data_IF_019587504756
#
_entry.id   IF_019587504756
#
_cell.length_a   1.000
_cell.length_b   1.000
_cell.length_c   1.000
_cell.angle_alpha   90.00
_cell.angle_beta   90.00
_cell.angle_gamma   90.00
#
_symmetry.space_group_name_H-M   'P 1'
#
loop_
_entity.id
_entity.type
_entity.pdbx_description
1 polymer ?
#
# COMPACT_ATOMS: atom_id res chain seq x y z
N UNK A 1 -9.92 -25.39 12.62
CA UNK A 1 -8.95 -24.11 12.94
C UNK A 1 -8.90 -24.51 10.41
N UNK A 2 -8.50 -23.29 10.21
CA UNK A 2 -8.23 -23.47 8.73
C UNK A 2 -7.11 -24.12 8.39
N UNK A 3 -6.94 -25.21 7.62
CA UNK A 3 -5.87 -25.40 6.91
C UNK A 3 -5.44 -24.48 5.86
N UNK A 4 -5.36 -23.36 5.42
CA UNK A 4 -5.98 -22.69 4.70
C UNK A 4 -4.77 -21.22 5.30
N UNK A 5 -3.69 -21.64 5.04
CA UNK A 5 -3.07 -19.98 5.82
C UNK A 5 -3.07 -18.95 5.28
N UNK A 6 -4.23 -18.63 4.04
CA UNK A 6 -4.30 -17.27 3.38
C UNK A 6 -5.77 -17.22 3.43
N UNK A 7 -6.56 -17.98 4.07
CA UNK A 7 -8.01 -17.72 4.01
C UNK A 7 -8.19 -16.24 5.31
N UNK A 8 -8.85 -15.10 4.77
CA UNK A 8 -9.28 -14.02 5.01
C UNK A 8 -10.68 -13.69 5.76
N UNK A 9 -11.53 -14.71 5.66
CA UNK A 9 -12.43 -14.74 5.68
C UNK A 9 -13.16 -14.26 7.65
N UNK A 10 -14.10 -13.41 7.33
CA UNK A 10 -14.70 -12.48 8.54
C UNK A 10 -13.42 -11.40 8.93
N UNK A 11 -12.19 -11.11 8.03
CA UNK A 11 -11.21 -10.01 8.08
C UNK A 11 -11.93 -8.78 8.15
N UNK A 12 -12.34 -7.93 7.88
CA UNK A 12 -12.01 -6.28 7.40
C UNK A 12 -10.98 -5.47 6.94
N UNK A 13 -10.72 -5.44 5.91
CA UNK A 13 -9.32 -4.64 5.47
C UNK A 13 -9.57 -3.39 4.96
N UNK A 14 -8.95 -2.53 5.28
CA UNK A 14 -8.73 -1.23 4.69
C UNK A 14 -7.61 -0.69 3.59
N UNK A 15 -7.80 -0.86 2.11
CA UNK A 15 -7.13 -0.73 1.12
C UNK A 15 -6.95 1.34 0.44
N UNK A 16 -5.97 1.72 0.72
CA UNK A 16 -5.97 3.19 0.67
C UNK A 16 -5.65 3.17 -0.93
N UNK A 17 -5.39 4.23 -1.88
CA UNK A 17 -5.37 4.48 -3.03
C UNK A 17 -6.05 3.20 -4.09
N UNK A 18 -6.69 2.75 -3.34
CA UNK A 18 -7.54 1.56 -4.17
C UNK A 18 -8.39 1.08 -5.24
N UNK A 19 -8.36 2.70 -5.77
CA UNK A 19 -9.64 2.93 -7.03
C UNK A 19 -8.88 2.15 -8.34
N UNK A 20 -7.27 2.12 -8.62
CA UNK A 20 -6.70 1.83 -9.47
C UNK A 20 -5.08 0.97 -9.04
N UNK A 21 -4.59 0.00 -10.38
CA UNK A 21 -3.06 -0.11 -10.30
C UNK A 21 -2.88 -1.30 -9.40
N UNK A 22 -1.78 -1.21 -8.33
CA UNK A 22 -1.18 -1.80 -7.23
C UNK A 22 -2.37 -1.95 -5.87
N UNK A 23 -3.00 -0.97 -5.99
CA UNK A 23 -4.11 -0.83 -4.88
C UNK A 23 -5.36 -1.85 -4.86
N UNK A 24 -5.87 -1.90 -6.22
CA UNK A 24 -7.01 -2.16 -6.89
C UNK A 24 -6.44 -3.76 -7.16
N UNK A 25 -5.41 -4.00 -7.36
CA UNK A 25 -5.54 -5.75 -7.49
C UNK A 25 -5.45 -6.54 -5.91
N UNK A 26 -4.75 -5.43 -5.05
CA UNK A 26 -4.87 -6.13 -3.58
C UNK A 26 -5.95 -6.24 -2.94
N UNK A 27 -6.96 -5.12 -3.21
CA UNK A 27 -8.25 -5.32 -3.01
C UNK A 27 -8.78 -6.22 -3.68
N UNK A 28 -8.85 -6.70 -5.08
CA UNK A 28 -9.71 -7.45 -5.61
C UNK A 28 -8.82 -8.94 -4.42
N UNK A 29 -7.32 -9.07 -4.81
CA UNK A 29 -7.20 -10.31 -3.74
C UNK A 29 -7.74 -10.43 -2.98
N UNK A 30 -7.77 -9.35 -2.28
CA UNK A 30 -7.48 -9.80 -0.26
C UNK A 30 -9.47 -10.18 -0.90
N UNK A 31 -10.46 -9.61 -1.10
CA UNK A 31 -11.49 -10.07 -1.48
C UNK A 31 -12.04 -11.68 -1.58
N UNK A 32 -11.08 -11.86 -3.04
CA UNK A 32 -11.08 -13.18 -3.29
C UNK A 32 -10.47 -14.78 -2.13
N UNK A 33 -9.97 -13.87 -1.54
CA UNK A 33 -9.81 -14.76 -0.10
C UNK A 33 -10.90 -14.68 1.00
N UNK A 34 -11.52 -13.85 0.44
CA UNK A 34 -13.07 -14.09 1.88
C UNK A 34 -12.59 -12.57 2.64
N UNK A 35 -11.61 -11.71 2.59
CA UNK A 35 -12.08 -10.49 3.39
C UNK A 35 -13.25 -9.68 3.13
N UNK A 36 -13.65 -8.82 3.72
CA UNK A 36 -14.21 -7.41 3.30
C UNK A 36 -13.63 -6.08 3.43
N UNK A 37 -13.55 -5.83 2.15
CA UNK A 37 -12.53 -4.64 1.81
C UNK A 37 -13.16 -3.39 1.32
N UNK A 38 -12.82 -2.38 2.57
CA UNK A 38 -13.10 -1.04 2.27
C UNK A 38 -12.13 -0.50 1.01
N UNK A 39 -12.82 -0.24 -0.13
CA UNK A 39 -11.62 0.66 -1.29
C UNK A 39 -12.04 1.77 -0.90
N UNK A 40 -10.70 2.65 -0.96
CA UNK A 40 -10.60 3.86 -0.14
C UNK A 40 -9.42 4.59 -1.27
N UNK A 41 -9.90 5.76 -1.56
CA UNK A 41 -9.19 6.62 -2.68
C UNK A 41 -9.69 7.96 -2.48
N UNK A 42 -9.61 9.15 -3.07
CA UNK A 42 -9.65 10.32 -3.26
C UNK A 42 -11.05 10.70 -3.36
N UNK A 43 -11.61 9.67 -4.28
CA UNK A 43 -13.12 10.14 -5.45
C UNK A 43 -13.88 8.70 -4.85
N UNK A 44 -14.66 9.19 -4.36
CA UNK A 44 -15.55 7.91 -4.08
C UNK A 44 -16.48 6.89 -5.51
N UNK A 45 -16.75 7.48 -6.42
CA UNK A 45 -17.14 7.05 -7.75
C UNK A 45 -15.93 6.31 -8.47
N UNK A 46 -14.73 6.34 -7.92
CA UNK A 46 -13.61 5.58 -8.65
C UNK A 46 -13.91 4.04 -7.52
N UNK A 47 -13.89 4.67 -6.23
CA UNK A 47 -13.94 3.44 -5.04
C UNK A 47 -15.17 2.57 -5.83
N UNK A 48 -16.26 3.10 -6.01
CA UNK A 48 -17.50 2.43 -5.76
C UNK A 48 -17.51 1.47 -7.69
N UNK A 49 -16.52 2.39 -8.21
CA UNK A 49 -16.42 1.00 -9.43
C UNK A 49 -15.63 -0.33 -9.37
N UNK A 50 -14.41 0.12 -8.34
CA UNK A 50 -13.64 -1.23 -7.73
C UNK A 50 -15.23 -1.90 -7.13
N UNK A 51 -15.52 -1.62 -5.91
CA UNK A 51 -16.11 -2.40 -4.85
C UNK A 51 -17.18 -2.98 -5.75
N UNK A 52 -18.17 -1.91 -6.57
CA UNK A 52 -19.13 -2.98 -7.49
C UNK A 52 -18.52 -4.34 -7.91
N UNK A 53 -17.56 -4.01 -9.13
CA UNK A 53 -16.82 -5.19 -9.31
C UNK A 53 -16.46 -6.37 -8.73
N UNK A 54 -15.59 -6.04 -7.47
CA UNK A 54 -15.83 -7.02 -6.76
C UNK A 54 -16.84 -7.90 -6.36
N UNK A 55 -17.92 -7.01 -5.77
CA UNK A 55 -19.03 -7.62 -4.96
C UNK A 55 -19.51 -8.03 -6.14
N UNK A 56 -19.59 -8.04 -8.15
CA UNK A 56 -20.21 -8.61 -8.85
C UNK A 56 -19.26 -10.26 -9.19
N UNK A 57 -18.39 -10.24 -8.61
CA UNK A 57 -16.92 -11.20 -8.82
C UNK A 57 -17.51 -12.41 -7.46
N UNK A 58 -18.77 -11.97 -6.84
CA UNK A 58 -18.98 -12.82 -5.28
C UNK A 58 -18.33 -12.58 -4.12
N UNK A 59 -17.31 -11.37 -4.15
CA UNK A 59 -16.44 -10.98 -3.11
C UNK A 59 -17.45 -9.93 -2.58
N UNK A 60 -16.96 -9.09 -1.22
CA UNK A 60 -17.48 -8.39 -0.21
C UNK A 60 -16.36 -7.42 -0.29
N UNK A 61 -17.26 -6.26 -1.02
CA UNK A 61 -16.58 -4.59 -0.44
C UNK A 61 -17.45 -3.68 -0.43
N UNK A 62 -17.19 -2.52 0.15
CA UNK A 62 -17.56 -1.37 0.30
C UNK A 62 -16.16 0.05 -0.17
N UNK A 63 -16.78 1.12 -0.97
CA UNK A 63 -16.07 2.14 -1.09
C UNK A 63 -16.45 3.36 0.25
N UNK A 64 -14.85 3.89 0.37
CA UNK A 64 -14.82 5.15 1.15
C UNK A 64 -13.83 6.22 0.51
N UNK A 65 -14.73 7.25 0.43
CA UNK A 65 -13.93 8.61 -0.10
C UNK A 65 -12.68 8.89 1.57
N UNK A 66 -11.49 9.07 0.94
CA UNK A 66 -10.54 9.13 1.57
C UNK A 66 -9.22 9.99 1.30
N UNK A 67 -8.81 10.83 1.77
CA UNK A 67 -6.95 11.82 1.15
C UNK A 67 -6.58 11.15 1.97
N UNK A 68 -5.42 10.59 2.00
CA UNK A 68 -4.79 9.87 3.39
C UNK A 68 -3.83 10.97 3.55
N UNK A 69 -3.18 12.10 2.82
CA UNK A 69 -2.72 13.80 3.79
C UNK A 69 -3.48 14.73 4.55
N UNK A 70 -5.09 14.54 4.75
CA UNK A 70 -5.68 15.26 5.09
C UNK A 70 -6.21 14.46 6.96
N UNK A 71 -5.92 14.95 7.81
CA UNK A 71 -6.03 14.50 9.20
C UNK A 71 -7.83 14.57 9.35
N UNK A 72 -7.95 15.35 8.78
CA UNK A 72 -9.55 15.60 9.15
C UNK A 72 -10.68 14.11 8.20
N UNK A 73 -9.83 13.35 6.60
CA UNK A 73 -10.60 12.45 6.45
C UNK A 73 -10.20 11.19 6.89
N UNK A 74 -8.82 11.22 7.50
CA UNK A 74 -7.92 10.39 8.07
C UNK A 74 -9.38 9.32 9.26
N UNK A 75 -9.19 10.81 10.03
CA UNK A 75 -10.69 10.83 11.36
C UNK A 75 -11.67 10.39 11.11
N UNK A 76 -12.17 10.91 9.95
CA UNK A 76 -13.63 10.21 9.70
C UNK A 76 -13.31 8.91 9.05
N UNK A 77 -12.42 8.65 8.40
CA UNK A 77 -12.41 7.13 7.93
C UNK A 77 -12.58 6.19 8.96
N UNK A 78 -11.67 6.46 10.12
CA UNK A 78 -12.22 5.60 11.22
C UNK A 78 -12.86 5.61 12.17
N UNK A 79 -13.79 6.83 11.81
CA UNK A 79 -15.14 6.85 12.54
C UNK A 79 -15.91 5.87 11.98
N UNK A 80 -16.25 5.63 10.61
CA UNK A 80 -16.77 5.17 10.08
C UNK A 80 -16.57 3.43 10.29
N UNK A 81 -15.09 2.74 9.86
CA UNK A 81 -14.94 1.61 10.55
C UNK A 81 -15.86 1.17 11.90
N UNK A 82 -15.25 2.37 12.86
CA UNK A 82 -15.62 1.78 14.08
C UNK A 82 -17.07 1.65 14.14
N UNK A 83 -17.56 2.67 13.35
CA UNK A 83 -19.25 2.84 13.60
C UNK A 83 -19.68 1.26 12.97
N UNK A 84 -19.46 1.28 11.60
CA UNK A 84 -20.01 -0.19 11.08
C UNK A 84 -19.01 -1.30 11.32
N UNK A 85 -18.38 -1.47 11.73
CA UNK A 85 -17.60 -2.58 11.56
C UNK A 85 -16.95 -3.55 13.10
N UNK A 86 -16.39 -2.09 13.90
CA UNK A 86 -16.09 -2.32 15.01
C UNK A 86 -14.62 -3.02 15.39
N UNK A 87 -14.37 -3.22 14.40
CA UNK A 87 -13.02 -3.69 14.17
C UNK A 87 -11.98 -3.33 12.80
N UNK A 88 -11.03 -3.28 12.60
CA UNK A 88 -10.33 -3.85 11.53
C UNK A 88 -8.85 -4.38 11.66
N UNK A 89 -8.77 -5.27 10.79
CA UNK A 89 -7.89 -6.75 10.91
C UNK A 89 -6.75 -6.42 9.94
N UNK A 90 -5.98 -5.20 8.82
CA UNK A 90 -5.80 -5.20 7.96
C UNK A 90 -6.02 -3.92 7.65
N UNK A 91 -4.53 -3.34 7.31
CA UNK A 91 -4.76 -1.93 6.98
C UNK A 91 -3.63 -2.12 5.44
N UNK A 92 -4.03 -1.55 4.41
CA UNK A 92 -2.87 -1.18 3.15
C UNK A 92 -2.85 0.28 2.88
N UNK A 93 -1.59 1.07 3.26
CA UNK A 93 -0.89 1.79 2.93
C UNK A 93 -0.46 1.97 1.63
N UNK A 94 -1.04 2.11 0.67
CA UNK A 94 -0.74 2.14 -0.87
C UNK A 94 -1.11 3.45 -1.40
N UNK A 95 -1.76 4.28 -0.88
CA UNK A 95 -1.62 6.30 -1.79
C UNK A 95 -0.79 6.70 -1.48
N UNK A 96 0.10 7.21 -2.65
CA UNK A 96 1.49 7.94 -2.68
C UNK A 96 1.03 8.91 -4.03
N UNK A 97 1.66 10.14 -3.53
CA UNK A 97 1.93 10.96 -4.58
C UNK A 97 3.97 10.98 -5.03
N UNK A 98 3.56 11.07 -5.94
CA UNK A 98 4.95 12.06 -6.51
C UNK A 98 4.68 13.01 -7.72
N UNK A 99 4.43 14.14 -7.16
CA UNK A 99 4.13 15.38 -7.97
C UNK A 99 5.38 15.98 -9.14
N UNK A 100 6.91 15.59 -8.62
CA UNK A 100 7.73 16.01 -9.32
C UNK A 100 8.93 15.54 -9.71
N UNK A 101 8.93 15.31 -11.03
CA UNK A 101 9.96 14.21 -11.99
C UNK A 101 10.78 15.10 -12.36
N UNK A 102 12.29 15.31 -12.03
CA UNK A 102 13.30 16.46 -12.37
C UNK A 102 14.12 16.15 -11.62
N UNK A 103 15.40 16.92 -11.50
CA UNK A 103 16.52 16.91 -11.11
C UNK A 103 16.23 17.42 -9.32
N UNK A 104 16.92 17.01 -7.85
CA UNK A 104 16.71 17.23 -6.60
C UNK A 104 16.72 18.66 -6.79
N UNK A 105 17.68 19.48 -6.78
CA UNK A 105 17.51 21.07 -7.13
C UNK A 105 16.99 21.50 -7.28
N UNK A 106 15.90 21.27 -7.95
CA UNK A 106 14.86 22.23 -8.70
C UNK A 106 13.73 21.57 -8.12
N UNK A 107 13.26 20.73 -6.85
CA UNK A 107 12.30 20.30 -6.54
C UNK A 107 11.63 21.82 -5.51
N UNK A 108 10.51 22.16 -5.93
CA UNK A 108 9.66 23.03 -5.03
C UNK A 108 9.22 22.41 -3.56
N UNK A 109 8.80 23.83 -2.82
CA UNK A 109 8.19 23.52 -1.79
C UNK A 109 6.85 22.86 -1.61
N UNK A 110 5.87 23.25 -2.95
CA UNK A 110 4.85 22.75 -3.08
C UNK A 110 4.55 20.86 -3.83
N UNK A 111 6.15 20.66 -4.19
CA UNK A 111 6.15 19.36 -4.33
C UNK A 111 6.75 18.81 -3.29
N UNK A 112 7.81 19.21 -2.21
CA UNK A 112 7.73 18.83 -1.31
C UNK A 112 6.89 18.36 -0.40
N UNK A 113 5.73 19.32 0.16
CA UNK A 113 5.20 19.14 1.20
C UNK A 113 4.10 17.93 0.70
N UNK A 114 3.70 18.34 -0.79
CA UNK A 114 2.44 17.69 -0.92
C UNK A 114 3.09 16.09 -0.88
N UNK A 115 4.50 15.43 -1.25
CA UNK A 115 4.86 14.21 -0.71
C UNK A 115 5.25 13.82 0.24
N UNK A 116 5.53 14.85 1.64
CA UNK A 116 5.72 14.48 2.60
C UNK A 116 4.39 14.26 3.67
N UNK A 117 3.02 15.05 2.87
CA UNK A 117 2.01 15.02 3.45
C UNK A 117 1.29 13.85 2.67
N UNK A 118 1.35 13.48 1.94
CA UNK A 118 0.73 12.16 1.50
C UNK A 118 1.81 10.65 1.83
N UNK A 119 2.72 11.04 1.66
CA UNK A 119 3.80 9.65 1.91
C UNK A 119 4.37 9.11 2.97
N UNK A 120 4.64 10.60 3.89
CA UNK A 120 4.83 10.11 5.33
C UNK A 120 3.99 10.52 5.73
N UNK A 121 3.56 11.44 6.17
CA UNK A 121 2.18 12.03 7.33
C UNK A 121 1.03 11.36 7.12
N UNK A 122 0.67 10.78 6.32
CA UNK A 122 -0.63 9.82 5.68
C UNK A 122 -0.33 8.52 6.32
N UNK A 123 1.35 8.05 5.92
CA UNK A 123 1.01 6.52 6.06
C UNK A 123 1.28 6.24 7.65
N UNK A 124 2.20 7.33 8.32
CA UNK A 124 2.27 7.74 9.96
C UNK A 124 0.76 7.30 10.55
N UNK A 125 -0.17 8.15 9.75
CA UNK A 125 -1.57 8.83 10.90
C UNK A 125 -2.94 7.06 10.52
N UNK A 126 -2.39 6.99 9.42
CA UNK A 126 -3.18 5.75 9.41
C UNK A 126 -2.67 4.74 9.66
N UNK A 127 -1.43 4.21 10.01
CA UNK A 127 -0.69 3.41 10.99
C UNK A 127 -1.53 3.57 12.11
N UNK A 128 -0.96 5.13 12.88
CA UNK A 128 -1.73 4.94 14.62
C UNK A 128 -2.85 4.79 14.47
N UNK A 129 -4.13 5.30 14.06
CA UNK A 129 -5.40 4.87 14.04
C UNK A 129 -6.16 3.26 13.71
N UNK A 130 -5.15 2.76 12.85
CA UNK A 130 -5.51 1.44 12.63
C UNK A 130 -4.75 0.63 13.89
N UNK A 131 -3.66 0.97 14.22
CA UNK A 131 -2.79 0.31 15.28
C UNK A 131 -3.71 0.70 16.97
N UNK A 132 -3.97 1.67 17.22
CA UNK A 132 -5.21 2.08 18.00
C UNK A 132 -6.80 0.96 18.58
N UNK A 133 -7.31 0.72 16.93
CA UNK A 133 -8.37 -0.49 16.20
C UNK A 133 -7.63 -1.93 16.82
N UNK A 134 -6.57 -1.85 16.30
CA UNK A 134 -6.06 -3.38 16.31
C UNK A 134 -5.63 -3.83 17.87
N UNK A 135 -4.59 -2.77 18.58
CA UNK A 135 -4.36 -3.06 19.44
C UNK A 135 -5.83 -3.28 20.63
N UNK A 136 -6.85 -2.92 20.70
CA UNK A 136 -8.15 -3.68 21.81
C UNK A 136 -8.56 -4.70 20.92
N UNK A 137 -8.39 -4.99 19.79
CA UNK A 137 -8.74 -6.74 19.30
C UNK A 137 -7.50 -7.83 19.49
N UNK A 138 -5.92 -7.12 19.67
CA UNK A 138 -5.33 -7.99 20.24
C UNK A 138 -4.47 -8.74 19.26
N UNK A 139 -4.61 -8.13 17.89
CA UNK A 139 -3.98 -8.84 16.50
C UNK A 139 -4.33 -7.94 15.33
N UNK A 140 -3.42 -8.03 14.52
CA UNK A 140 -3.35 -6.49 13.61
C UNK A 140 -2.49 -7.24 12.32
N UNK A 141 -2.31 -6.99 10.83
CA UNK A 141 -1.63 -6.78 10.16
C UNK A 141 -2.02 -5.49 9.24
N UNK A 142 -0.58 -4.40 8.80
CA UNK A 142 -0.69 -3.45 8.60
C UNK A 142 1.00 -4.09 7.50
N UNK A 143 0.47 -3.22 6.19
CA UNK A 143 1.54 -2.97 4.93
C UNK A 143 1.94 -1.95 4.36
N UNK A 144 2.91 -1.57 4.56
CA UNK A 144 3.17 -0.14 3.44
C UNK A 144 3.72 -0.05 2.16
N UNK A 145 2.78 0.03 1.20
CA UNK A 145 3.64 0.04 -0.39
C UNK A 145 4.84 1.13 -0.16
N UNK A 146 5.72 0.51 -0.11
CA UNK A 146 7.23 1.75 -0.15
C UNK A 146 7.25 1.85 -1.96
N UNK A 147 8.51 1.21 -2.45
CA UNK A 147 9.32 1.24 -3.63
C UNK A 147 10.57 0.32 -3.17
N UNK A 148 11.32 0.24 -4.07
CA UNK A 148 12.94 0.19 -4.47
C UNK A 148 13.51 1.12 -4.36
N UNK A 149 13.18 2.15 -4.69
CA UNK A 149 13.79 3.65 -4.53
C UNK A 149 14.07 3.80 -2.83
N UNK A 150 13.43 3.22 -1.78
CA UNK A 150 13.55 3.10 -1.03
C UNK A 150 15.55 1.90 -0.13
N UNK A 151 15.41 1.73 -1.16
CA UNK A 151 16.94 1.10 -1.23
C UNK A 151 17.86 1.72 -2.20
N UNK A 152 17.66 1.95 -3.46
CA UNK A 152 18.40 2.97 -4.37
C UNK A 152 17.30 3.78 -4.83
N UNK A 153 17.88 5.00 -4.91
CA UNK A 153 17.51 6.23 -5.10
C UNK A 153 17.13 6.05 -6.55
N UNK A 154 16.06 6.68 -7.28
CA UNK A 154 15.77 6.61 -8.71
C UNK A 154 16.21 8.35 -9.32
N UNK A 155 16.41 7.80 -10.71
CA UNK A 155 17.21 9.44 -11.09
C UNK A 155 15.99 10.43 -11.02
N UNK A 156 15.87 11.31 -10.68
CA UNK A 156 15.17 12.50 -11.05
C UNK A 156 13.80 12.22 -9.93
N UNK A 157 13.69 11.60 -9.16
CA UNK A 157 12.79 11.07 -8.40
C UNK A 157 13.49 11.44 -6.57
N UNK A 158 14.31 12.13 -6.19
CA UNK A 158 14.88 12.72 -4.95
C UNK A 158 13.80 12.56 -3.91
N UNK A 159 13.09 13.57 -3.81
CA UNK A 159 11.99 13.44 -2.78
C UNK A 159 11.29 12.56 -2.58
N UNK A 160 10.68 11.74 -3.57
CA UNK A 160 9.74 10.57 -3.94
C UNK A 160 10.49 9.46 -3.30
N UNK A 161 12.01 9.09 -3.53
CA UNK A 161 13.04 8.29 -3.21
C UNK A 161 12.93 8.41 -1.55
N UNK A 162 13.13 9.63 -0.97
CA UNK A 162 13.83 9.91 0.12
C UNK A 162 12.04 9.56 1.24
N UNK A 163 11.13 9.54 1.10
CA UNK A 163 9.95 9.49 1.33
C UNK A 163 9.51 7.82 1.39
N UNK A 164 10.01 7.24 0.51
CA UNK A 164 9.80 5.60 0.59
C UNK A 164 10.81 5.65 1.35
N UNK A 165 12.15 5.52 1.53
CA UNK A 165 13.10 5.05 2.48
C UNK A 165 12.51 5.32 4.03
N UNK A 166 11.69 7.03 3.87
CA UNK A 166 11.17 6.81 5.24
C UNK A 166 10.34 5.99 5.95
N UNK A 167 9.32 5.62 4.78
CA UNK A 167 8.07 4.42 5.16
C UNK A 167 9.09 3.30 5.25
N UNK A 168 10.35 2.62 4.58
CA UNK A 168 10.60 1.18 4.92
C UNK A 168 10.92 1.60 6.68
N UNK A 169 11.98 2.45 7.46
CA UNK A 169 12.24 2.50 8.19
C UNK A 169 11.04 2.85 9.07
N UNK A 170 9.84 3.31 8.97
CA UNK A 170 8.51 3.84 9.95
C UNK A 170 8.06 2.21 9.85
N UNK A 171 8.05 1.41 8.65
CA UNK A 171 7.79 -0.07 8.98
C UNK A 171 7.96 -0.53 10.40
N UNK A 172 9.92 -0.48 10.10
CA UNK A 172 10.37 -1.55 11.72
C UNK A 172 9.94 -0.51 12.71
N UNK A 173 9.80 0.99 12.74
CA UNK A 173 9.26 1.31 13.72
C UNK A 173 8.23 0.85 14.22
N UNK A 174 6.75 1.02 13.68
CA UNK A 174 5.42 0.49 13.85
C UNK A 174 5.73 -1.16 14.60
N UNK A 175 6.63 -1.77 13.55
CA UNK A 175 6.67 -3.01 13.83
C UNK A 175 7.23 -3.85 15.36
N UNK A 176 8.20 -2.91 15.70
CA UNK A 176 9.09 -3.25 16.98
C UNK A 176 8.27 -2.54 18.28
N UNK A 177 7.18 -1.25 17.86
CA UNK A 177 6.66 -0.67 18.96
C UNK A 177 5.13 -1.61 19.35
N UNK A 178 4.41 -2.02 18.04
CA UNK A 178 3.01 -2.26 17.91
C UNK A 178 3.62 -4.47 17.69
N UNK A 179 4.40 -4.88 17.92
CA UNK A 179 4.73 -6.44 17.87
C UNK A 179 4.04 -7.08 18.86
N UNK A 180 4.47 -6.11 20.62
CA UNK A 180 3.76 -6.87 21.37
C UNK A 180 2.32 -6.47 21.73
N UNK A 181 2.32 -5.83 20.75
CA UNK A 181 0.21 -5.53 20.81
C UNK A 181 -0.22 -6.96 19.74
N UNK A 182 0.31 -7.53 19.44
CA UNK A 182 -0.56 -8.78 18.46
C UNK A 182 -0.66 -8.19 16.98
N UNK A 183 -0.01 -7.15 16.62
CA UNK A 183 -0.04 -6.19 15.13
C UNK A 183 1.66 -6.43 14.63
N UNK A 184 1.57 -6.70 13.58
CA UNK A 184 2.71 -7.09 12.62
C UNK A 184 2.44 -6.02 11.50
N UNK A 185 3.63 -5.57 11.55
CA UNK A 185 3.59 -4.36 10.65
C UNK A 185 5.12 -4.40 9.17
N UNK A 186 4.52 -4.38 7.90
CA UNK A 186 5.78 -5.38 7.03
C UNK A 186 5.45 -4.47 5.52
N UNK A 187 6.25 -3.82 4.78
CA UNK A 187 6.45 -3.26 3.23
C UNK A 187 6.21 -4.05 2.61
N UNK A 188 5.99 -4.05 1.44
CA UNK A 188 5.88 -4.05 -0.24
C UNK A 188 7.06 -3.27 -0.95
N UNK A 189 7.82 -3.56 -1.22
CA UNK A 189 8.76 -2.62 -2.18
C UNK A 189 8.91 -3.00 -3.99
N UNK A 190 7.55 -2.65 -4.29
CA UNK A 190 7.69 -2.78 -6.10
C UNK A 190 8.72 -2.26 -6.61
N UNK A 191 8.92 -2.79 -7.85
CA UNK A 191 10.42 -2.36 -9.12
C UNK A 191 9.33 -1.64 -10.10
N UNK A 192 9.71 -1.64 -10.97
CA UNK A 192 9.14 -1.24 -12.18
C UNK A 192 7.64 -1.65 -12.62
N UNK A 193 6.53 -1.09 -11.96
CA UNK A 193 5.42 -2.04 -12.41
C UNK A 193 4.53 -0.76 -13.00
N UNK A 194 3.63 -1.88 -14.24
CA UNK A 194 3.01 -1.29 -14.87
C UNK A 194 1.57 -0.40 -14.29
N UNK A 195 1.60 0.48 -14.13
CA UNK A 195 0.46 1.29 -13.43
C UNK A 195 0.23 2.76 -14.03
N UNK A 196 -0.80 3.22 -13.91
CA UNK A 196 -0.91 4.83 -14.08
C UNK A 196 0.01 5.77 -13.37
N UNK A 197 0.13 5.13 -12.23
CA UNK A 197 1.55 6.21 -11.54
C UNK A 197 2.77 6.29 -12.21
N UNK A 198 3.19 5.63 -12.85
CA UNK A 198 4.22 4.85 -13.40
C UNK A 198 4.33 5.84 -15.18
N UNK A 199 3.06 5.99 -15.66
CA UNK A 199 2.69 6.24 -16.98
C UNK A 199 4.11 6.50 -17.78
N UNK A 200 4.16 7.80 -17.34
CA UNK A 200 5.62 9.14 -17.26
C UNK A 200 7.07 7.83 -18.19
N UNK A 201 7.11 6.78 -17.29
CA UNK A 201 8.20 5.77 -17.42
C UNK A 201 8.23 4.83 -18.44
N UNK A 202 6.78 4.67 -18.82
CA UNK A 202 6.21 4.08 -19.88
C UNK A 202 5.73 4.33 -21.38
N UNK A 203 5.74 5.88 -21.31
CA UNK A 203 5.74 6.65 -22.47
C UNK A 203 6.89 7.10 -23.67
N UNK A 204 8.16 7.03 -22.54
CA UNK A 204 9.52 7.13 -23.03
C UNK A 204 10.26 6.49 -23.30
N UNK A 205 10.09 5.62 -24.70
CA UNK A 205 10.74 4.43 -25.49
C UNK A 205 11.92 3.96 -24.47
N UNK A 206 13.08 5.01 -24.58
CA UNK A 206 14.31 5.05 -24.33
C UNK A 206 14.31 4.98 -22.95
N UNK A 207 13.52 5.00 -22.22
CA UNK A 207 13.51 5.20 -20.59
C UNK A 207 13.07 4.00 -20.10
N UNK A 208 11.96 2.82 -20.87
CA UNK A 208 11.11 1.99 -20.93
C UNK A 208 12.55 0.71 -21.25
N UNK A 209 13.48 1.12 -22.41
CA UNK A 209 14.02 -0.13 -22.96
C UNK A 209 14.99 -0.45 -22.06
N UNK A 210 15.90 1.13 -21.48
CA UNK A 210 17.00 0.95 -20.65
C UNK A 210 16.44 0.56 -18.95
N UNK A 211 15.33 0.37 -18.63
CA UNK A 211 14.72 0.15 -17.31
C UNK A 211 14.49 -1.33 -17.83
N UNK A 212 13.84 -1.90 -18.63
CA UNK A 212 13.80 -3.45 -19.19
C UNK A 212 14.85 -4.15 -19.40
N UNK A 213 16.38 -3.56 -19.59
CA UNK A 213 17.35 -4.15 -19.53
C UNK A 213 18.66 -4.25 -18.49
N UNK A 214 17.61 -3.26 -17.73
CA UNK A 214 18.66 -3.67 -16.38
C UNK A 214 17.80 -4.52 -15.25
N UNK A 215 16.72 -4.82 -15.71
CA UNK A 215 15.91 -6.15 -14.95
C UNK A 215 16.18 -7.08 -15.62
N UNK A 216 16.61 -8.17 -14.72
CA UNK A 216 16.96 -9.89 -14.46
C UNK A 216 15.78 -10.05 -15.75
N UNK A 217 14.59 -10.15 -15.36
CA UNK A 217 13.25 -10.91 -15.67
C UNK A 217 13.15 -10.14 -17.09
N UNK A 218 13.60 -9.39 -17.41
CA UNK A 218 13.60 -8.36 -19.06
C UNK A 218 11.59 -8.44 -19.28
N UNK A 219 11.50 -7.67 -17.94
CA UNK A 219 9.92 -7.28 -18.39
C UNK A 219 9.68 -6.38 -16.73
N UNK A 220 8.81 -5.82 -17.11
CA UNK A 220 8.09 -5.42 -15.98
C UNK A 220 6.77 -6.20 -15.27
N UNK A 221 7.18 -5.30 -14.11
CA UNK A 221 5.97 -6.29 -13.25
C UNK A 221 4.55 -5.87 -13.09
N UNK A 222 3.77 -6.43 -13.06
CA UNK A 222 1.94 -6.43 -13.16
C UNK A 222 1.29 -6.03 -12.16
N UNK A 223 0.30 -5.25 -11.80
CA UNK A 223 -0.09 -5.17 -10.32
C UNK A 223 -0.83 -6.23 -9.49
N UNK A 224 -1.17 -7.64 -10.16
CA UNK A 224 -1.20 -8.38 -9.44
C UNK A 224 -0.36 -9.40 -8.99
N UNK A 225 0.82 -9.27 -9.24
CA UNK A 225 1.87 -10.02 -9.21
C UNK A 225 2.37 -9.34 -7.47
N UNK A 226 2.47 -8.13 -7.36
CA UNK A 226 2.69 -7.20 -6.00
C UNK A 226 1.50 -7.82 -5.03
N UNK A 227 0.12 -7.78 -5.46
CA UNK A 227 -0.92 -8.32 -4.65
C UNK A 227 -0.93 -9.80 -4.11
N UNK A 228 -0.12 -10.81 -4.55
CA UNK A 228 0.66 -11.72 -3.87
C UNK A 228 1.51 -12.13 -2.65
N UNK A 229 2.12 -11.29 -2.51
CA UNK A 229 2.96 -10.86 -1.73
C UNK A 229 2.25 -9.79 -0.46
N UNK A 230 1.45 -9.09 -0.67
CA UNK A 230 0.65 -8.59 0.36
C UNK A 230 -0.65 -8.96 0.74
N UNK A 231 -0.77 -10.61 0.14
CA UNK A 231 -1.62 -11.60 0.70
C UNK A 231 -1.04 -12.23 1.71
N UNK A 232 0.09 -12.82 1.36
CA UNK A 232 1.23 -13.53 2.78
C UNK A 232 1.23 -12.65 3.49
N UNK A 233 1.93 -11.18 3.56
CA UNK A 233 1.82 -10.44 4.66
C UNK A 233 0.62 -10.00 5.74
N UNK A 234 -0.16 -10.12 4.89
CA UNK A 234 -1.69 -9.80 6.10
C UNK A 234 -2.22 -11.45 6.53
N UNK A 235 -2.09 -12.34 5.84
CA UNK A 235 -1.95 -13.42 6.54
C UNK A 235 -1.85 -14.86 7.24
N UNK A 236 -2.34 -15.32 7.89
CA UNK A 236 -1.27 -16.18 8.76
C UNK A 236 -0.38 -17.16 8.20
N UNK A 237 -0.59 -17.23 7.18
CA UNK A 237 1.36 -17.53 6.42
C UNK A 237 2.80 -16.88 6.91
N UNK A 238 2.29 -15.46 7.34
CA UNK A 238 3.21 -14.51 7.62
C UNK A 238 3.26 -14.05 9.32
N UNK A 239 2.48 -15.11 10.17
CA UNK A 239 2.81 -15.06 12.04
C UNK A 239 3.82 -14.65 12.23
N UNK A 240 4.90 -14.80 11.38
CA UNK A 240 5.91 -14.84 12.28
C UNK A 240 7.03 -13.66 11.48
N UNK A 241 6.27 -13.05 10.58
CA UNK A 241 6.86 -11.95 9.90
C UNK A 241 6.62 -10.67 10.11
N UNK A 242 7.55 -9.86 10.89
CA UNK A 242 7.36 -8.73 11.49
C UNK A 242 8.70 -7.55 11.42
N UNK A 243 8.40 -6.37 10.69
CA UNK A 243 9.62 -5.24 10.21
C UNK A 243 10.18 -6.10 9.39
N UNK A 244 9.59 -6.47 8.16
CA UNK A 244 10.51 -6.48 6.82
C UNK A 244 10.19 -6.12 5.88
N UNK A 245 10.85 -5.58 5.07
CA UNK A 245 11.06 -4.98 3.99
C UNK A 245 10.97 -5.88 2.26
N UNK A 246 9.93 -6.64 1.66
CA UNK A 246 9.89 -7.51 0.48
C UNK A 246 9.56 -6.93 -0.47
N UNK A 247 11.03 -7.18 -1.48
CA UNK A 247 11.47 -6.74 -2.29
C UNK A 247 10.98 -7.61 -3.87
N UNK A 248 9.90 -6.81 -4.64
CA UNK A 248 9.19 -7.29 -5.80
C UNK A 248 9.51 -6.65 -7.07
N UNK A 249 10.43 -6.81 -7.36
CA UNK A 249 11.19 -6.21 -8.98
C UNK A 249 11.71 -7.14 -9.97
N UNK A 250 11.87 -7.95 -10.15
CA UNK A 250 12.21 -9.20 -11.24
C UNK A 250 13.63 -9.19 -10.57
N UNK A 251 14.45 -8.33 -9.76
CA UNK A 251 15.54 -8.75 -9.74
C UNK A 251 16.85 -6.99 -10.19
N UNK A 252 15.30 -6.16 -10.44
CA UNK A 252 16.40 -4.80 -10.77
C UNK A 252 17.47 -4.01 -9.12
N UNK A 253 17.37 -4.71 -8.41
CA UNK A 253 18.31 -4.12 -6.84
C UNK A 253 19.04 -5.36 -6.64
N UNK A 254 19.71 -6.47 -7.94
CA UNK A 254 20.47 -7.41 -7.11
C UNK A 254 21.59 -7.23 -7.71
#
# INVERSE_FOLDING_TARGET
>A
LSTNLFDLTGRIALVTGASRGIGEAIARLLAEQGAHVIVSSRKLEDCETVAASIRAAGGSAEPLACHVGRMEDIAATFAHIREQHGRLDILINNAAANPYFGHILDTDLAAYDKTVEVNIRGYFFMSVEAGKLMKSQGRGAIVNVASVNALQPGDMQGIYSISKAAVAHMTKAFAKECGPLGIRVNALLPGFTKTKFASALFENPQIYERLINEIPLHRHGEPREMAGTVLYLVSDAASYTNGECIVVDGGLTI
#
